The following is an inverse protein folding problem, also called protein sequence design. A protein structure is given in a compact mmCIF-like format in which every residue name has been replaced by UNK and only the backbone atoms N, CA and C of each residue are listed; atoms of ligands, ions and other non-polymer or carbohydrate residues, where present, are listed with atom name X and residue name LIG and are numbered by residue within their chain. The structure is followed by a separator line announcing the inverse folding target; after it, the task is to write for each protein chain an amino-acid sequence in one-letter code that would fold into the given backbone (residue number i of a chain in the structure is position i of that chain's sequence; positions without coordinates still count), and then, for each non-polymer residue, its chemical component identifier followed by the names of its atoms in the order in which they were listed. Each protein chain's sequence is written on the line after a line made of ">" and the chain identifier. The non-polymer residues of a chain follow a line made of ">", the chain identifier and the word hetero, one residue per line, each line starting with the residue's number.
data_IF_762756845686
#
_entry.id   IF_762756845686
#
_cell.length_a   1.000
_cell.length_b   1.000
_cell.length_c   1.000
_cell.angle_alpha   90.00
_cell.angle_beta   90.00
_cell.angle_gamma   90.00
#
_symmetry.space_group_name_H-M   'P 1'
#
loop_
_entity.id
_entity.type
_entity.pdbx_description
1 polymer ?
#
# COMPACT_ATOMS: atom_id res chain seq x y z
N UNK A 1 -12.94 -12.08 5.19
CA UNK A 1 -11.72 -12.00 5.77
C UNK A 1 -11.31 -11.08 6.29
N UNK A 2 -10.64 -12.19 7.10
CA UNK A 2 -9.62 -10.92 8.16
C UNK A 2 -8.62 -10.44 7.91
N UNK A 3 -8.22 -8.83 8.64
CA UNK A 3 -6.83 -8.18 8.26
C UNK A 3 -5.95 -9.18 8.18
N UNK A 4 -5.66 -9.71 9.09
CA UNK A 4 -4.57 -10.97 8.96
C UNK A 4 -3.96 -11.56 7.64
N UNK A 5 -5.16 -12.01 6.64
CA UNK A 5 -4.93 -12.78 5.44
C UNK A 5 -4.82 -11.76 4.46
N UNK A 6 -5.27 -10.63 4.83
CA UNK A 6 -4.61 -9.96 4.01
C UNK A 6 -2.81 -9.61 4.19
N UNK A 7 -2.53 -9.14 5.00
CA UNK A 7 -1.61 -8.76 5.79
C UNK A 7 -0.26 -9.99 5.17
N UNK A 8 -0.71 -11.36 5.41
CA UNK A 8 -0.14 -12.22 4.69
C UNK A 8 -0.26 -12.95 3.63
N UNK A 9 -1.02 -11.88 2.43
CA UNK A 9 -0.91 -11.92 1.48
C UNK A 9 -0.16 -11.60 0.62
N UNK A 10 0.96 -12.30 -0.43
CA UNK A 10 1.84 -12.24 -0.86
C UNK A 10 2.18 -10.81 -1.96
N UNK A 11 0.81 -10.21 -2.54
CA UNK A 11 0.46 -9.45 -3.49
C UNK A 11 0.55 -8.03 -2.52
N UNK A 12 -0.36 -8.05 -1.44
CA UNK A 12 -0.32 -6.98 -0.35
C UNK A 12 0.89 -6.77 0.08
N UNK A 13 1.82 -7.62 0.44
CA UNK A 13 3.39 -7.51 0.33
C UNK A 13 3.78 -6.71 -0.24
N UNK A 14 3.98 -7.56 -1.36
CA UNK A 14 4.71 -6.27 -2.78
C UNK A 14 4.56 -5.06 -2.61
N UNK A 15 2.87 -5.02 -2.81
CA UNK A 15 2.53 -3.75 -2.88
C UNK A 15 2.73 -2.74 -1.68
N UNK A 16 2.91 -3.26 -0.89
CA UNK A 16 3.22 -2.63 0.82
C UNK A 16 5.08 -2.56 0.20
N UNK A 17 5.50 -2.85 -0.04
CA UNK A 17 6.94 -2.75 -0.34
C UNK A 17 7.18 -1.75 -0.99
N UNK A 18 6.67 -1.54 -2.11
CA UNK A 18 6.94 -1.04 -3.50
C UNK A 18 6.50 0.40 -3.08
N UNK A 19 5.14 0.62 -2.10
CA UNK A 19 4.93 1.41 -1.58
C UNK A 19 6.17 2.66 -0.39
N UNK A 20 6.38 1.70 0.30
CA UNK A 20 7.54 2.33 1.10
C UNK A 20 8.44 2.55 0.29
N UNK A 21 8.71 1.80 -0.84
CA UNK A 21 10.27 2.11 -1.38
C UNK A 21 9.63 3.66 -2.63
N UNK A 22 8.62 3.74 -2.86
CA UNK A 22 8.20 5.07 -3.35
C UNK A 22 8.19 6.25 -2.40
N UNK A 23 7.16 6.09 -1.25
CA UNK A 23 8.09 6.81 -0.13
C UNK A 23 8.99 7.61 0.04
N UNK A 24 9.96 6.31 0.34
CA UNK A 24 11.23 6.79 0.62
C UNK A 24 11.86 7.57 -0.47
N UNK A 25 11.62 7.00 -1.96
CA UNK A 25 12.08 7.90 -2.89
C UNK A 25 11.55 9.55 -2.95
N UNK A 26 10.37 9.25 -2.89
CA UNK A 26 9.57 11.02 -3.04
C UNK A 26 10.17 11.52 -1.51
N UNK A 27 10.39 11.11 -0.31
CA UNK A 27 10.92 12.03 0.85
C UNK A 27 12.00 12.03 0.47
N UNK A 28 13.26 11.63 -0.21
CA UNK A 28 14.61 11.85 -0.21
C UNK A 28 14.64 13.13 -1.41
N UNK A 29 13.57 13.10 -2.42
CA UNK A 29 13.73 14.06 -3.49
C UNK A 29 12.98 15.06 -2.82
N UNK A 30 12.17 15.43 -2.08
CA UNK A 30 11.62 16.43 -1.59
C UNK A 30 12.65 16.78 -0.63
N UNK A 31 13.53 16.42 0.10
CA UNK A 31 14.19 16.91 0.89
C UNK A 31 16.00 17.61 0.21
N UNK A 32 15.54 16.88 -0.79
CA UNK A 32 16.87 17.26 -1.77
C UNK A 32 16.48 18.87 -2.67
N UNK A 33 14.59 18.86 -3.01
CA UNK A 33 14.57 19.86 -3.59
C UNK A 33 14.42 20.72 -2.67
N UNK A 34 14.15 21.00 -1.77
CA UNK A 34 13.80 21.79 -0.76
C UNK A 34 14.62 21.61 0.37
N UNK A 35 15.27 21.13 1.11
CA UNK A 35 15.81 20.92 1.97
C UNK A 35 15.08 20.71 3.77
N UNK A 36 14.23 20.28 3.09
CA UNK A 36 13.18 20.29 4.37
C UNK A 36 12.82 18.50 4.09
N UNK A 37 12.79 18.26 6.09
CA UNK A 37 12.47 16.55 6.04
C UNK A 37 10.42 16.78 6.14
N UNK A 38 9.50 16.20 5.31
CA UNK A 38 8.23 16.36 5.17
C UNK A 38 7.84 14.66 5.75
N UNK A 39 7.79 14.57 7.04
CA UNK A 39 7.34 13.29 7.49
C UNK A 39 6.20 13.01 7.72
N UNK A 40 5.31 14.03 7.67
CA UNK A 40 3.66 14.07 7.29
C UNK A 40 3.49 13.42 6.09
N UNK A 41 4.29 14.12 4.88
CA UNK A 41 3.83 14.02 3.51
C UNK A 41 4.12 11.87 3.29
N UNK A 42 5.44 11.51 4.46
CA UNK A 42 5.49 10.28 4.09
C UNK A 42 4.45 9.22 4.90
N UNK A 43 4.14 9.92 6.34
CA UNK A 43 3.24 9.14 6.82
C UNK A 43 2.01 9.08 6.30
N UNK A 44 1.53 10.16 5.37
CA UNK A 44 -0.04 10.07 4.43
C UNK A 44 0.34 9.27 3.92
N UNK A 45 1.52 8.94 2.72
CA UNK A 45 1.23 8.13 1.25
C UNK A 45 1.50 6.75 1.99
N UNK A 46 2.41 6.56 2.84
CA UNK A 46 2.43 5.22 3.34
C UNK A 46 1.07 4.76 3.91
N UNK A 47 0.38 5.15 4.43
CA UNK A 47 -1.29 5.32 5.21
C UNK A 47 -2.26 5.11 3.78
N UNK A 48 -2.17 6.34 2.83
CA UNK A 48 -2.96 5.68 1.41
C UNK A 48 -2.53 4.19 0.73
N UNK A 49 -1.64 4.23 0.40
CA UNK A 49 -0.62 2.56 0.20
C UNK A 49 -1.55 1.62 0.81
N UNK A 50 -1.24 1.84 2.25
CA UNK A 50 -2.05 0.44 3.02
C UNK A 50 -3.80 0.46 2.77
N UNK A 51 -4.15 1.55 2.88
CA UNK A 51 -5.98 1.43 2.65
C UNK A 51 -6.16 1.25 0.91
N UNK A 52 -5.55 1.62 0.13
CA UNK A 52 -5.85 1.09 -1.22
C UNK A 52 -5.09 -0.70 -1.70
N UNK A 53 -4.16 -0.69 -0.78
CA UNK A 53 -3.68 -2.16 -0.50
C UNK A 53 -4.57 -3.46 -0.35
N UNK A 54 -5.19 -3.10 0.94
CA UNK A 54 -6.70 -3.50 1.30
C UNK A 54 -7.72 -3.76 0.96
N UNK A 55 -8.03 -2.51 0.20
CA UNK A 55 -9.12 -2.63 -0.76
C UNK A 55 -9.20 -3.69 -2.14
N UNK A 56 -7.82 -3.43 -2.59
CA UNK A 56 -7.69 -3.89 -4.07
C UNK A 56 -7.99 -5.84 -3.57
N UNK A 57 -6.72 -6.21 -2.19
CA UNK A 57 -6.97 -7.71 -1.90
C UNK A 57 -8.20 -8.02 -1.39
N UNK A 58 -9.00 -7.37 -0.66
CA UNK A 58 -10.52 -7.37 -0.78
C UNK A 58 -11.64 -7.41 -1.39
N UNK A 59 -11.07 -6.73 -2.97
CA UNK A 59 -11.92 -6.43 -3.66
C UNK A 59 -11.69 -7.73 -4.73
N UNK A 60 -9.94 -8.67 -4.95
CA UNK A 60 -9.86 -9.38 -5.81
C UNK A 60 -10.81 -10.23 -4.97
N UNK A 61 -10.53 -11.04 -3.81
CA UNK A 61 -11.06 -11.93 -3.00
C UNK A 61 -12.35 -11.90 -3.03
N UNK A 62 -13.08 -10.99 -3.36
CA UNK A 62 -15.07 -10.75 -3.38
C UNK A 62 -14.83 -11.44 -4.77
N UNK A 63 -14.06 -10.46 -5.79
CA UNK A 63 -14.16 -11.23 -7.05
C UNK A 63 -13.99 -12.80 -7.38
N UNK A 64 -12.69 -13.26 -6.71
CA UNK A 64 -12.89 -15.05 -6.93
C UNK A 64 -13.82 -16.04 -6.30
N UNK A 65 -14.52 -14.75 -5.30
CA UNK A 65 -15.42 -16.30 -4.78
C UNK A 65 -16.47 -16.04 -5.65
N UNK A 66 -17.05 -14.85 -6.34
CA UNK A 66 -18.14 -14.77 -7.15
C UNK A 66 -17.64 -15.57 -8.60
N UNK A 67 -16.50 -15.81 -9.30
CA UNK A 67 -16.20 -16.36 -10.27
C UNK A 67 -16.23 -18.28 -9.96
N UNK A 68 -16.37 -18.43 -9.08
CA UNK A 68 -16.07 -19.44 -8.47
C UNK A 68 -17.82 -20.53 -7.81
N UNK A 69 -18.53 -19.21 -7.65
CA UNK A 69 -20.04 -19.42 -7.34
C UNK A 69 -20.65 -19.40 -9.36
N UNK A 70 -20.43 -19.36 -9.88
CA UNK A 70 -21.17 -19.42 -11.45
C UNK A 70 -20.30 -20.82 -12.03
#
# INVERSE_FOLDING_TARGET
>A
MNLRTIAEDRAFRYLMVAGVVAAAANFVLTYVDTGRLDFFAVAVQVVFVAVIGVALVAYWNYMARRADAE
#
